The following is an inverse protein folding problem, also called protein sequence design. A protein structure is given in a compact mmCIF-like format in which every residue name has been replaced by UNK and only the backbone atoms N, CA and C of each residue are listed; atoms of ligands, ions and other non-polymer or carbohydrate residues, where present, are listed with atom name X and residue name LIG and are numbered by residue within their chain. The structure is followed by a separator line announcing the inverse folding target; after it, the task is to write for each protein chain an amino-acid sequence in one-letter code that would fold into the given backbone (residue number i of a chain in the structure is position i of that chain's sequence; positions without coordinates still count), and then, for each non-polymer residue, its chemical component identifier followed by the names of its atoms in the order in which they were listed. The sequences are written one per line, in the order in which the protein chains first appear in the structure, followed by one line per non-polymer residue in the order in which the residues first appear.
data_IF_493842684542
#
_entry.id   IF_493842684542
#
_cell.length_a   1.000
_cell.length_b   1.000
_cell.length_c   1.000
_cell.angle_alpha   90.00
_cell.angle_beta   90.00
_cell.angle_gamma   90.00
#
_symmetry.space_group_name_H-M   'P 1'
#
loop_
_entity.id
_entity.type
_entity.pdbx_description
1 polymer ?
#
# COMPACT_ATOMS: atom_id res chain seq x y z
N UNK A 1 -15.85 -25.22 31.96
CA UNK A 1 -14.67 -24.67 31.09
C UNK A 1 -14.25 -25.06 29.84
N UNK A 2 -14.79 -24.50 28.86
CA UNK A 2 -14.54 -24.33 27.73
C UNK A 2 -13.28 -24.13 27.35
N UNK A 3 -12.83 -25.12 26.41
CA UNK A 3 -11.53 -25.14 25.76
C UNK A 3 -11.05 -24.18 24.60
N UNK A 4 -9.65 -23.79 25.05
CA UNK A 4 -9.47 -22.82 23.89
C UNK A 4 -9.19 -23.15 22.45
N UNK A 5 -9.85 -23.48 21.48
CA UNK A 5 -9.84 -23.75 20.35
C UNK A 5 -10.44 -22.28 19.13
N UNK A 6 -9.98 -21.38 19.80
CA UNK A 6 -9.37 -20.00 18.71
C UNK A 6 -7.68 -21.04 18.18
N UNK A 7 -8.03 -21.83 17.17
CA UNK A 7 -6.95 -22.31 16.57
C UNK A 7 -6.99 -21.38 15.62
N UNK A 8 -6.03 -20.26 15.39
CA UNK A 8 -5.07 -19.40 14.79
C UNK A 8 -4.18 -20.01 13.73
N UNK A 9 -5.14 -20.21 12.61
CA UNK A 9 -4.66 -20.68 11.59
C UNK A 9 -4.41 -19.03 10.86
N UNK A 10 -3.43 -18.30 11.27
CA UNK A 10 -2.28 -17.77 11.04
C UNK A 10 -2.13 -17.91 9.63
N UNK A 11 -2.86 -17.94 8.20
CA UNK A 11 -2.25 -18.09 7.27
C UNK A 11 -1.17 -17.96 6.96
N UNK A 12 -0.20 -18.60 6.60
CA UNK A 12 1.46 -18.45 6.68
C UNK A 12 1.52 -18.11 5.29
N UNK A 13 1.27 -16.76 5.02
CA UNK A 13 1.49 -15.51 3.80
C UNK A 13 2.89 -16.08 3.32
N UNK A 14 2.84 -16.32 1.52
CA UNK A 14 4.05 -16.66 1.35
C UNK A 14 4.77 -15.50 1.40
N UNK A 15 6.16 -15.23 2.28
CA UNK A 15 6.91 -14.40 1.80
C UNK A 15 6.95 -13.07 0.96
N UNK A 16 7.00 -13.86 0.29
CA UNK A 16 6.87 -13.03 -1.44
C UNK A 16 5.28 -11.96 -1.22
N UNK A 17 4.23 -12.95 -1.30
CA UNK A 17 3.33 -12.15 -1.11
C UNK A 17 3.03 -10.89 -0.03
N UNK A 18 3.74 -11.42 1.16
CA UNK A 18 3.95 -10.77 2.70
C UNK A 18 4.34 -9.22 1.98
N UNK A 19 5.77 -9.56 1.17
CA UNK A 19 6.87 -8.26 0.78
C UNK A 19 5.79 -7.72 -0.83
N UNK A 20 4.94 -8.17 -1.29
CA UNK A 20 3.94 -6.99 -2.38
C UNK A 20 3.51 -6.81 -1.62
N UNK A 21 2.09 -7.23 -0.86
CA UNK A 21 1.26 -6.19 0.37
C UNK A 21 2.00 -5.28 1.29
N UNK A 22 3.45 -5.28 1.73
CA UNK A 22 4.34 -4.05 1.81
C UNK A 22 4.50 -3.43 1.15
N UNK A 23 4.92 -3.51 0.06
CA UNK A 23 5.37 -2.36 -0.94
C UNK A 23 4.12 -1.68 -1.50
N UNK A 24 2.92 -2.07 -1.82
CA UNK A 24 1.60 -1.44 -2.12
C UNK A 24 1.05 -0.67 -1.27
N UNK A 25 1.18 -1.28 0.47
CA UNK A 25 1.01 -0.06 1.59
C UNK A 25 2.15 0.78 1.65
N UNK A 26 3.40 0.77 1.45
CA UNK A 26 4.54 2.00 1.54
C UNK A 26 4.08 3.10 0.37
N UNK A 27 4.29 2.04 -0.99
CA UNK A 27 3.60 3.59 -2.09
C UNK A 27 2.55 4.22 -1.52
N UNK A 28 1.46 3.55 -1.40
CA UNK A 28 -0.05 3.81 -1.46
C UNK A 28 0.33 5.22 0.55
N UNK A 29 1.13 4.95 0.67
CA UNK A 29 1.43 5.52 2.25
C UNK A 29 2.14 6.64 1.84
N UNK A 30 3.32 6.46 1.13
CA UNK A 30 4.32 7.73 0.52
C UNK A 30 2.74 9.23 -0.37
N UNK A 31 2.33 8.02 -1.43
CA UNK A 31 1.42 9.05 -2.11
C UNK A 31 0.74 10.07 -0.99
N UNK A 32 -0.07 9.12 -0.10
CA UNK A 32 -1.19 9.64 0.78
C UNK A 32 -0.27 11.20 1.16
N UNK A 33 0.57 10.87 2.11
CA UNK A 33 1.87 11.72 3.20
C UNK A 33 1.90 12.46 2.35
N UNK A 34 2.35 12.76 1.01
CA UNK A 34 2.99 13.51 -0.04
C UNK A 34 1.68 14.54 -0.54
N UNK A 35 0.48 13.92 -0.68
CA UNK A 35 -0.49 14.83 -0.96
C UNK A 35 -1.14 15.75 -0.11
N UNK A 36 -1.08 15.19 1.33
CA UNK A 36 -1.65 16.08 2.37
C UNK A 36 -0.70 16.91 2.49
N UNK A 37 0.47 16.71 2.42
CA UNK A 37 1.86 18.01 3.21
C UNK A 37 1.92 18.97 1.88
N UNK A 38 1.66 18.71 0.62
CA UNK A 38 2.14 19.18 -0.66
C UNK A 38 1.10 20.53 -0.32
N UNK A 39 1.84 21.91 -0.60
CA UNK A 39 0.95 23.05 -0.65
C UNK A 39 0.34 22.79 -2.16
N UNK A 40 1.16 22.49 -3.56
CA UNK A 40 0.47 22.70 -4.73
C UNK A 40 -0.69 21.69 -4.88
N UNK A 41 0.07 20.38 -4.34
CA UNK A 41 -1.60 19.11 -3.75
C UNK A 41 -2.72 19.76 -3.20
N UNK A 42 -2.89 20.95 -2.50
CA UNK A 42 -3.97 21.46 -2.34
C UNK A 42 -4.46 22.66 -3.37
N UNK A 43 -4.04 23.28 -3.78
CA UNK A 43 -4.11 23.71 -4.84
C UNK A 43 -4.44 23.47 -5.81
N UNK A 44 -4.09 22.22 -6.40
CA UNK A 44 -4.42 21.55 -7.55
C UNK A 44 -5.27 20.21 -7.74
N UNK A 45 -6.04 20.04 -6.52
CA UNK A 45 -6.79 18.84 -6.09
C UNK A 45 -5.67 17.28 -6.06
N UNK A 46 -4.60 17.26 -5.53
CA UNK A 46 -3.69 16.43 -5.21
C UNK A 46 -2.89 16.09 -6.58
N UNK A 47 -3.01 16.90 -7.44
CA UNK A 47 -1.99 16.25 -8.51
C UNK A 47 -0.54 17.59 -9.37
N UNK A 48 0.25 17.06 -8.39
CA UNK A 48 1.49 17.81 -8.71
C UNK A 48 2.25 16.28 -8.79
N UNK A 49 3.44 17.34 -10.03
CA UNK A 49 4.35 16.21 -10.68
C UNK A 49 4.44 14.74 -9.64
N UNK A 50 5.45 15.15 -8.53
CA UNK A 50 5.35 13.86 -7.41
C UNK A 50 4.50 13.04 -6.91
N UNK A 51 3.02 13.57 -6.89
CA UNK A 51 2.11 13.07 -6.30
C UNK A 51 1.69 12.18 -7.53
N UNK A 52 1.80 12.37 -8.55
CA UNK A 52 1.97 11.04 -10.15
C UNK A 52 2.93 10.67 -9.84
N UNK A 53 4.18 10.92 -9.99
CA UNK A 53 5.19 9.58 -9.41
C UNK A 53 4.46 8.76 -9.06
N UNK A 54 4.78 8.82 -7.20
CA UNK A 54 4.04 8.18 -6.49
C UNK A 54 3.02 7.43 -6.70
N UNK A 55 1.92 7.66 -7.00
CA UNK A 55 0.66 7.37 -8.03
C UNK A 55 1.16 6.22 -8.99
N UNK A 56 1.92 6.43 -9.50
CA UNK A 56 2.47 5.36 -10.88
C UNK A 56 2.84 4.15 -9.89
N UNK A 57 3.92 4.48 -9.09
CA UNK A 57 4.63 3.39 -8.72
C UNK A 57 3.72 2.83 -7.80
N UNK A 58 2.38 3.15 -6.78
CA UNK A 58 1.52 2.22 -6.32
C UNK A 58 1.14 1.39 -7.37
N UNK A 59 0.47 2.08 -8.45
CA UNK A 59 -0.39 1.46 -10.06
C UNK A 59 0.99 0.09 -10.15
N UNK A 60 2.11 0.48 -9.71
CA UNK A 60 3.17 -0.79 -10.41
C UNK A 60 3.22 -1.55 -9.48
N UNK A 61 2.93 -1.23 -8.21
CA UNK A 61 2.84 -2.07 -7.12
C UNK A 61 2.34 -3.12 -6.86
N UNK A 62 0.73 -2.29 -7.02
CA UNK A 62 -0.69 -3.23 -7.19
C UNK A 62 -0.39 -4.23 -8.83
N UNK A 63 0.41 -3.76 -9.71
CA UNK A 63 -0.06 -4.77 -10.76
C UNK A 63 0.84 -5.66 -10.17
N UNK A 64 1.90 -5.70 -10.05
CA UNK A 64 3.24 -6.38 -9.50
C UNK A 64 2.34 -7.67 -8.73
N UNK A 65 1.82 -7.20 -7.49
CA UNK A 65 0.91 -8.12 -6.52
C UNK A 65 -0.14 -8.69 -7.11
N UNK A 66 -0.55 -8.35 -8.20
CA UNK A 66 -1.76 -9.22 -9.23
C UNK A 66 -1.35 -10.26 -10.18
N UNK A 67 -0.47 -9.76 -10.83
CA UNK A 67 0.00 -10.79 -11.73
C UNK A 67 1.15 -12.02 -10.77
N UNK A 68 1.24 -11.58 -8.89
CA UNK A 68 2.09 -12.83 -8.46
C UNK A 68 0.95 -13.76 -8.28
#
# INVERSE_FOLDING_TARGET
MTDETSGRLRAMVPARVARLTDKVQNTYGAFVTHSVGCADCKEVGWRCERAEELWQEYKAAQKEARDS
#
